data_IF_059721964118
#
_entry.id   IF_059721964118
#
_cell.length_a   1.000
_cell.length_b   1.000
_cell.length_c   1.000
_cell.angle_alpha   90.00
_cell.angle_beta   90.00
_cell.angle_gamma   90.00
#
_symmetry.space_group_name_H-M   'P 1'
#
loop_
_entity.id
_entity.type
_entity.pdbx_description
1 polymer ?
#
# COMPACT_ATOMS: atom_id res chain seq x y z
N UNK A 1 36.99 -0.99 -54.42
CA UNK A 1 37.26 -1.85 -53.14
C UNK A 1 36.24 -2.13 -52.72
N UNK A 2 35.24 -3.41 -52.98
CA UNK A 2 34.20 -3.05 -51.49
C UNK A 2 35.03 -3.73 -50.28
N UNK A 3 34.53 -3.32 -49.34
CA UNK A 3 34.98 -3.38 -47.53
C UNK A 3 34.01 -4.52 -47.43
N UNK A 4 34.47 -5.33 -46.86
CA UNK A 4 33.69 -6.69 -46.60
C UNK A 4 33.48 -6.45 -44.90
N UNK A 5 32.02 -5.68 -44.62
CA UNK A 5 31.48 -5.83 -43.52
C UNK A 5 31.55 -6.93 -42.33
N UNK A 6 32.62 -7.24 -41.91
CA UNK A 6 32.74 -8.33 -40.74
C UNK A 6 31.58 -8.71 -39.95
N UNK A 7 31.17 -10.10 -40.50
CA UNK A 7 30.09 -10.77 -39.56
C UNK A 7 29.74 -10.82 -38.12
N UNK A 8 30.88 -9.91 -37.50
CA UNK A 8 31.33 -9.80 -35.84
C UNK A 8 30.58 -8.46 -35.95
N UNK A 9 30.44 -7.19 -36.36
CA UNK A 9 29.58 -6.58 -36.52
C UNK A 9 28.81 -6.38 -36.11
N UNK A 10 27.71 -7.03 -36.93
CA UNK A 10 26.55 -6.93 -36.82
C UNK A 10 26.00 -7.72 -35.48
N UNK A 11 26.77 -9.29 -35.31
CA UNK A 11 26.40 -9.82 -34.37
C UNK A 11 25.95 -8.89 -32.74
N UNK A 12 27.20 -8.17 -32.74
CA UNK A 12 27.45 -7.05 -31.34
C UNK A 12 26.86 -6.31 -31.60
N UNK A 13 25.97 -5.59 -32.93
CA UNK A 13 25.02 -4.48 -32.39
C UNK A 13 23.45 -5.14 -32.49
N UNK A 14 23.45 -6.32 -32.82
CA UNK A 14 21.94 -7.07 -32.13
C UNK A 14 21.94 -6.89 -30.64
N UNK A 15 23.10 -7.62 -30.46
CA UNK A 15 23.45 -7.96 -28.87
C UNK A 15 23.05 -6.94 -27.69
N UNK A 16 23.92 -5.70 -28.39
CA UNK A 16 23.37 -4.18 -27.79
C UNK A 16 21.87 -3.92 -27.73
N UNK A 17 21.38 -4.33 -29.02
CA UNK A 17 20.10 -4.05 -28.58
C UNK A 17 18.93 -4.65 -27.98
N UNK A 18 19.30 -6.07 -27.48
CA UNK A 18 18.69 -7.08 -26.62
C UNK A 18 18.83 -6.35 -25.63
N UNK A 19 19.88 -6.18 -25.12
CA UNK A 19 20.28 -5.75 -23.65
C UNK A 19 19.53 -4.04 -23.14
N UNK A 20 18.93 -3.50 -24.63
CA UNK A 20 17.89 -2.20 -24.24
C UNK A 20 16.76 -2.18 -23.91
N UNK A 21 16.23 -3.65 -24.26
CA UNK A 21 14.73 -3.91 -24.12
C UNK A 21 13.84 -4.56 -22.64
N UNK A 22 14.97 -4.77 -21.79
CA UNK A 22 13.99 -4.95 -20.56
C UNK A 22 14.93 -3.88 -19.40
N UNK A 23 13.93 -2.83 -19.84
CA UNK A 23 13.50 -1.85 -19.01
C UNK A 23 12.58 -2.53 -18.07
N UNK A 24 12.89 -2.87 -17.25
CA UNK A 24 11.82 -3.44 -16.24
C UNK A 24 11.26 -2.25 -15.26
N UNK A 25 9.72 -2.12 -15.66
CA UNK A 25 8.60 -1.20 -15.40
C UNK A 25 9.61 -1.05 -13.77
N UNK A 26 9.58 0.03 -13.56
CA UNK A 26 9.71 0.39 -12.40
C UNK A 26 8.22 -0.51 -11.46
N UNK A 27 8.45 -1.82 -10.40
CA UNK A 27 7.63 -2.27 -9.65
C UNK A 27 6.74 -1.03 -8.53
N UNK A 28 7.53 -0.22 -8.45
CA UNK A 28 7.00 1.31 -7.59
C UNK A 28 5.99 1.54 -7.94
N UNK A 29 5.36 1.54 -9.28
CA UNK A 29 4.44 1.94 -9.68
C UNK A 29 2.95 1.68 -9.77
N UNK A 30 3.16 0.21 -9.13
CA UNK A 30 1.89 -0.66 -9.24
C UNK A 30 0.90 -0.50 -7.32
N UNK A 31 1.97 0.30 -6.44
CA UNK A 31 1.15 0.80 -5.43
C UNK A 31 0.86 2.18 -4.87
N UNK A 32 1.34 2.67 -6.39
CA UNK A 32 1.35 3.94 -5.74
C UNK A 32 0.33 5.03 -6.70
N UNK A 33 -0.43 4.58 -7.50
CA UNK A 33 -1.10 5.48 -7.84
C UNK A 33 -3.23 4.44 -7.73
N UNK A 34 -3.83 4.83 -6.37
CA UNK A 34 -4.86 3.91 -6.43
C UNK A 34 -5.81 5.00 -6.86
N UNK A 35 -6.37 5.82 -7.20
CA UNK A 35 -7.37 6.59 -7.01
C UNK A 35 -8.45 6.13 -8.03
N UNK A 36 -9.06 5.96 -7.31
CA UNK A 36 -10.46 5.00 -8.21
C UNK A 36 -11.99 6.07 -6.97
N UNK A 37 -12.02 6.58 -8.22
CA UNK A 37 -13.33 7.46 -8.13
C UNK A 37 -14.77 7.16 -8.69
N UNK A 38 -15.32 6.01 -7.89
CA UNK A 38 -16.75 5.62 -8.96
C UNK A 38 -17.99 6.73 -8.57
N UNK A 39 -17.86 7.67 -7.91
CA UNK A 39 -18.81 8.31 -6.75
C UNK A 39 -19.56 7.63 -5.56
N UNK A 40 -18.98 6.75 -5.41
CA UNK A 40 -19.09 5.91 -3.84
C UNK A 40 -18.22 5.41 -3.04
N UNK A 41 -17.82 6.01 -2.14
CA UNK A 41 -16.37 6.31 -1.22
C UNK A 41 -16.77 4.81 -0.77
N UNK A 42 -17.55 4.03 -0.75
CA UNK A 42 -17.98 2.95 -0.17
C UNK A 42 -17.09 1.42 -1.46
N UNK A 43 -17.51 2.13 -2.32
CA UNK A 43 -16.86 1.05 -3.10
C UNK A 43 -15.16 1.38 -3.49
N UNK A 44 -14.95 2.81 -3.59
CA UNK A 44 -13.88 3.16 -3.34
C UNK A 44 -12.88 2.67 -2.53
N UNK A 45 -12.86 2.60 -1.35
CA UNK A 45 -12.28 2.16 -0.56
C UNK A 45 -11.37 0.63 -0.58
N UNK A 46 -12.80 0.15 -1.11
CA UNK A 46 -12.45 -1.39 -1.33
C UNK A 46 -11.73 -1.64 -2.25
N UNK A 47 -11.72 -0.81 -3.35
CA UNK A 47 -11.34 -0.86 -5.03
C UNK A 47 -9.74 -0.72 -4.62
N UNK A 48 -9.93 0.39 -3.53
CA UNK A 48 -8.28 1.00 -3.64
C UNK A 48 -7.05 -0.37 -2.31
N UNK A 49 -7.55 -0.74 -1.86
CA UNK A 49 -7.38 -1.97 -0.84
C UNK A 49 -7.33 -2.95 -1.49
N UNK A 50 -8.25 -3.11 -2.81
CA UNK A 50 -7.95 -4.22 -3.71
C UNK A 50 -6.19 -4.06 -4.29
N UNK A 51 -5.90 -2.98 -4.56
CA UNK A 51 -4.64 -2.62 -5.37
C UNK A 51 -3.49 -2.71 -4.94
N UNK A 52 -3.93 -2.98 -3.30
CA UNK A 52 -2.93 -3.16 -2.35
C UNK A 52 -2.35 -4.73 -2.34
N UNK A 53 -3.15 -5.39 -2.47
CA UNK A 53 -3.00 -6.79 -3.06
C UNK A 53 -1.25 -7.50 -3.12
N UNK A 54 -0.85 -8.00 -2.25
CA UNK A 54 0.78 -8.37 -3.14
C UNK A 54 1.40 -7.43 -1.97
N UNK A 55 1.24 -6.65 -1.75
CA UNK A 55 1.96 -5.67 -0.86
C UNK A 55 2.68 -5.93 -0.03
N UNK A 56 4.20 -6.20 0.63
CA UNK A 56 4.48 -6.61 1.14
C UNK A 56 5.04 -5.48 2.21
N UNK A 57 5.58 -5.93 3.81
CA UNK A 57 5.89 -5.01 4.60
C UNK A 57 8.07 -4.99 4.43
N UNK A 58 8.65 -3.90 5.14
CA UNK A 58 10.02 -4.44 4.54
C UNK A 58 10.95 -3.28 3.92
N UNK A 59 9.47 -2.88 2.76
CA UNK A 59 10.02 -1.48 1.55
C UNK A 59 8.67 -0.40 1.53
N UNK A 60 9.43 1.01 1.57
CA UNK A 60 8.02 1.52 0.61
C UNK A 60 7.21 1.10 -0.28
N UNK A 61 8.42 0.40 -1.17
CA UNK A 61 7.71 0.01 -2.67
C UNK A 61 6.77 -1.63 -2.37
N UNK A 62 7.13 -1.95 -1.30
CA UNK A 62 5.72 -3.17 -0.86
C UNK A 62 6.87 -4.16 -1.61
N UNK A 63 8.13 -4.54 -1.87
CA UNK A 63 8.61 -5.12 -3.33
C UNK A 63 9.64 -6.27 -2.01
N UNK A 64 10.08 -5.88 -1.01
CA UNK A 64 10.82 -6.45 -0.17
C UNK A 64 10.31 -7.16 1.20
N UNK A 65 9.94 -8.22 1.06
CA UNK A 65 9.47 -9.66 2.30
C UNK A 65 10.46 -8.66 3.20
N UNK A 66 9.67 -7.65 4.75
CA UNK A 66 10.16 -7.92 5.75
C UNK A 66 9.43 -8.09 7.12
N UNK A 67 9.44 -8.09 8.25
CA UNK A 67 8.84 -8.51 9.42
C UNK A 67 9.28 -7.17 10.95
N UNK A 68 9.43 -6.18 9.90
CA UNK A 68 9.87 -4.94 10.77
C UNK A 68 8.48 -3.81 10.67
N UNK A 69 7.32 -4.34 10.01
CA UNK A 69 6.32 -3.09 9.94
C UNK A 69 6.23 -2.46 9.30
N UNK A 70 7.90 -2.12 8.21
CA UNK A 70 7.91 -0.95 7.71
C UNK A 70 7.22 -0.87 6.45
N UNK A 71 6.22 0.32 6.41
CA UNK A 71 5.31 0.26 4.92
C UNK A 71 5.34 1.85 5.12
N UNK A 72 4.77 2.08 3.42
CA UNK A 72 3.91 3.72 2.89
C UNK A 72 2.85 3.54 4.09
N UNK A 73 2.13 2.88 4.21
CA UNK A 73 1.26 3.50 5.17
C UNK A 73 1.60 4.07 6.76
N UNK A 74 2.49 3.39 7.16
CA UNK A 74 3.19 3.91 8.39
C UNK A 74 4.12 5.21 8.40
N UNK A 75 4.65 5.42 7.39
CA UNK A 75 5.13 6.45 6.79
C UNK A 75 4.52 7.83 6.43
N UNK A 76 3.38 7.32 5.80
CA UNK A 76 2.26 8.46 5.71
C UNK A 76 1.38 8.74 7.01
N UNK A 77 1.62 7.82 7.62
CA UNK A 77 0.58 8.14 9.29
C UNK A 77 1.13 8.76 9.86
N UNK A 78 2.51 8.37 10.24
CA UNK A 78 3.70 9.57 10.39
C UNK A 78 4.47 8.58 11.56
N UNK A 79 5.06 9.25 12.33
CA UNK A 79 6.44 8.57 13.48
C UNK A 79 6.03 8.12 14.77
N UNK A 80 5.61 7.65 15.39
CA UNK A 80 5.67 6.77 16.80
C UNK A 80 6.89 6.43 17.35
N UNK A 81 6.84 7.17 18.67
CA UNK A 81 7.74 6.76 19.69
C UNK A 81 8.50 5.52 20.12
N UNK A 82 9.22 5.21 20.25
CA UNK A 82 9.28 3.54 20.75
C UNK A 82 8.91 2.16 19.56
N UNK A 83 8.91 2.71 18.69
CA UNK A 83 8.98 2.35 17.58
C UNK A 83 10.31 1.87 16.54
N UNK A 84 10.84 1.05 16.54
CA UNK A 84 12.23 0.89 16.29
C UNK A 84 12.92 2.18 16.27
N UNK A 85 14.27 2.58 15.20
CA UNK A 85 15.34 3.74 15.50
C UNK A 85 14.23 4.93 14.45
N UNK A 86 13.72 4.66 13.85
CA UNK A 86 13.08 5.34 12.65
C UNK A 86 11.85 5.83 13.00
N UNK A 87 11.23 4.98 14.28
CA UNK A 87 9.62 5.15 14.35
C UNK A 87 8.11 4.58 13.51
N UNK A 88 8.77 4.02 13.07
CA UNK A 88 7.87 3.35 11.64
C UNK A 88 7.53 2.08 11.88
N UNK A 89 7.70 1.07 12.35
CA UNK A 89 8.04 -0.10 12.80
C UNK A 89 6.55 -1.05 13.98
N UNK A 90 5.47 -0.11 13.95
CA UNK A 90 4.98 -0.38 14.51
C UNK A 90 3.74 -1.18 13.61
N UNK A 91 2.52 -2.15 14.11
CA UNK A 91 1.52 -2.57 13.79
C UNK A 91 0.95 -1.54 12.42
N UNK A 92 1.16 -1.90 10.82
CA UNK A 92 0.41 -0.74 10.16
C UNK A 92 -1.24 -1.38 10.01
N UNK A 93 -2.10 -2.24 10.25
CA UNK A 93 -3.54 -2.79 9.89
C UNK A 93 -4.31 -1.48 10.38
N UNK A 94 -4.12 -0.88 11.26
CA UNK A 94 -5.42 0.12 11.33
C UNK A 94 -5.13 1.08 10.32
N UNK A 95 -2.99 1.44 10.07
CA UNK A 95 -2.93 2.52 9.35
C UNK A 95 -3.36 2.66 7.90
N UNK A 96 -3.09 1.19 7.08
CA UNK A 96 -3.53 0.50 5.79
C UNK A 96 -5.11 0.77 5.93
N UNK A 97 -5.68 0.87 6.65
CA UNK A 97 -7.53 1.25 6.89
C UNK A 97 -7.25 2.84 6.40
N UNK A 98 -6.86 3.21 7.75
CA UNK A 98 -6.67 4.82 7.43
C UNK A 98 -6.36 5.47 6.48
N UNK A 99 -5.27 4.16 5.53
CA UNK A 99 -4.62 5.14 4.13
C UNK A 99 -5.51 4.96 3.13
N UNK A 100 -6.48 3.84 3.13
CA UNK A 100 -7.13 3.63 2.18
C UNK A 100 -8.74 4.53 2.33
N UNK A 101 -9.18 4.61 2.85
CA UNK A 101 -9.90 5.80 3.66
C UNK A 101 -9.44 7.53 2.91
N UNK A 102 -8.30 7.78 3.01
CA UNK A 102 -7.80 9.22 2.77
C UNK A 102 -7.61 8.87 1.20
N UNK A 103 -7.58 7.72 0.29
CA UNK A 103 -7.16 7.42 -1.03
C UNK A 103 -8.60 7.91 -1.17
N UNK A 104 -9.95 7.29 -0.93
CA UNK A 104 -11.19 7.28 -1.00
C UNK A 104 -11.88 8.47 -0.91
N UNK A 105 -11.11 9.52 -0.32
CA UNK A 105 -11.75 11.15 0.05
C UNK A 105 -12.59 11.00 1.15
N UNK A 106 -12.49 9.82 2.08
CA UNK A 106 -13.41 9.47 2.99
C UNK A 106 -12.77 10.46 4.23
N UNK A 107 -13.18 11.51 4.99
CA UNK A 107 -12.63 12.30 6.32
C UNK A 107 -12.02 11.37 7.28
N UNK A 108 -11.64 12.10 8.07
CA UNK A 108 -11.26 11.63 9.22
C UNK A 108 -12.00 11.80 10.32
N UNK A 109 -12.96 12.52 9.81
CA UNK A 109 -14.62 12.74 11.26
C UNK A 109 -15.40 11.15 10.97
N UNK A 110 -15.33 10.38 9.95
CA UNK A 110 -15.45 9.21 9.18
C UNK A 110 -14.92 8.26 9.46
N UNK A 111 -13.85 8.15 9.18
CA UNK A 111 -12.23 6.90 9.51
C UNK A 111 -11.33 7.68 9.97
N UNK A 112 -10.81 7.41 11.00
CA UNK A 112 -10.33 8.11 11.91
C UNK A 112 -8.31 7.97 11.51
N UNK A 113 -7.74 9.07 10.94
CA UNK A 113 -6.03 8.54 10.97
C UNK A 113 -5.63 8.14 12.31
N UNK A 114 -5.25 7.04 12.47
CA UNK A 114 -4.18 6.33 13.71
C UNK A 114 -3.62 5.07 13.20
N UNK A 115 -2.97 4.76 14.04
CA UNK A 115 -2.24 3.53 14.02
C UNK A 115 -3.02 2.56 15.09
N UNK A 116 -3.39 3.03 16.09
CA UNK A 116 -4.01 2.03 16.77
C UNK A 116 -4.95 1.34 16.73
N UNK A 117 -5.40 0.66 16.79
CA UNK A 117 -7.33 -0.36 16.70
C UNK A 117 -7.62 0.11 17.96
N UNK A 118 -7.27 0.03 19.27
CA UNK A 118 -7.96 0.40 20.22
C UNK A 118 -8.52 2.20 20.46
N UNK A 119 -7.41 2.47 19.43
CA UNK A 119 -7.83 4.40 19.48
C UNK A 119 -8.91 4.70 18.34
N UNK A 120 -9.07 3.40 17.23
CA UNK A 120 -9.78 3.40 16.32
C UNK A 120 -11.17 2.60 16.88
N UNK A 121 -11.24 1.92 17.79
CA UNK A 121 -12.42 1.42 18.38
C UNK A 121 -13.07 2.66 19.21
N UNK A 122 -12.30 2.92 20.22
CA UNK A 122 -12.71 4.29 21.30
C UNK A 122 -13.27 5.64 20.18
N UNK A 123 -12.53 5.90 19.03
CA UNK A 123 -13.36 6.60 18.39
C UNK A 123 -14.84 6.47 17.81
N UNK A 124 -14.95 5.36 17.24
CA UNK A 124 -16.57 4.65 16.59
C UNK A 124 -17.21 4.69 17.90
N UNK A 125 -16.72 4.30 19.14
CA UNK A 125 -17.45 3.94 20.05
C UNK A 125 -18.06 5.13 20.62
N UNK A 126 -17.28 6.58 20.83
CA UNK A 126 -17.74 7.85 20.48
C UNK A 126 -18.51 8.28 19.59
N UNK A 127 -18.41 7.72 18.50
CA UNK A 127 -19.66 8.66 17.34
C UNK A 127 -20.67 7.57 16.99
N UNK A 128 -20.92 6.73 18.56
CA UNK A 128 -22.01 5.67 18.39
C UNK A 128 -22.23 5.05 17.44
N UNK A 129 -21.32 4.85 16.59
CA UNK A 129 -21.17 3.62 15.13
C UNK A 129 -20.68 2.50 15.75
N UNK A 130 -19.59 1.97 16.44
CA UNK A 130 -19.48 1.24 16.48
C UNK A 130 -20.51 -0.40 16.95
N UNK A 131 -20.03 -1.26 16.70
CA UNK A 131 -21.00 -2.42 16.75
C UNK A 131 -20.21 -3.67 17.26
N UNK A 132 -20.39 -4.07 18.10
CA UNK A 132 -19.66 -5.32 18.74
C UNK A 132 -20.10 -7.13 18.28
N UNK A 133 -19.34 -7.57 17.66
CA UNK A 133 -19.63 -8.89 17.02
C UNK A 133 -20.53 -9.80 18.04
N UNK A 134 -21.25 -10.73 17.84
CA UNK A 134 -21.61 -11.76 18.51
C UNK A 134 -21.06 -13.06 19.21
N UNK A 135 -19.78 -13.05 18.20
CA UNK A 135 -18.97 -13.86 18.67
C UNK A 135 -17.95 -13.25 20.01
N UNK A 136 -17.97 -12.22 20.39
CA UNK A 136 -17.02 -11.17 21.40
C UNK A 136 -18.36 -10.39 22.09
N UNK A 137 -19.23 -11.08 22.27
CA UNK A 137 -20.39 -10.87 23.87
C UNK A 137 -21.36 -9.97 23.22
N UNK A 138 -21.17 -9.21 22.05
CA UNK A 138 -21.96 -8.30 21.04
C UNK A 138 -24.13 -8.98 20.79
N UNK A 139 -24.58 -8.20 19.95
CA UNK A 139 -25.24 -8.76 19.02
C UNK A 139 -24.49 -8.63 17.78
N UNK A 140 -24.25 -8.04 16.93
CA UNK A 140 -23.95 -7.90 15.69
C UNK A 140 -23.34 -8.99 15.18
N UNK A 141 -24.02 -9.73 14.05
CA UNK A 141 -23.70 -10.33 12.91
C UNK A 141 -23.31 -10.34 11.41
N UNK A 142 -21.98 -9.88 10.95
CA UNK A 142 -22.05 -9.29 9.71
C UNK A 142 -22.79 -9.91 9.06
N UNK A 143 -23.49 -9.38 7.90
CA UNK A 143 -23.97 -10.24 6.63
C UNK A 143 -22.67 -10.78 5.58
#
# INVERSE_FOLDING_TARGET
MKKKLSRWTAVFTVMLLCMGLCSGLPVSAAYENTHVNSGNPRVDIVEIAKTQIGYLEGSLEGTVKGNNNYTKYNVWNGRISGYGSDGYGYPWCHTFVSWCANQAGIGTDVIPRTAGTGTGRSFFVRQGTYQQSAANGGSYVPQ
#
